data_IF_220072491371
#
_entry.id   IF_220072491371
#
_cell.length_a   1.000
_cell.length_b   1.000
_cell.length_c   1.000
_cell.angle_alpha   90.00
_cell.angle_beta   90.00
_cell.angle_gamma   90.00
#
_symmetry.space_group_name_H-M   'P 1'
#
loop_
_entity.id
_entity.type
_entity.pdbx_description
1 polymer ?
#
# COMPACT_ATOMS: atom_id res chain seq x y z
N UNK A 1 -15.22 6.00 8.27
CA UNK A 1 -14.58 6.59 8.97
C UNK A 1 -13.66 7.54 8.50
N UNK A 2 -13.66 8.39 8.30
CA UNK A 2 -12.67 9.24 8.67
C UNK A 2 -12.79 10.42 9.17
N UNK A 3 -12.52 9.79 10.72
CA UNK A 3 -12.39 10.22 12.23
C UNK A 3 -11.23 11.76 11.61
N UNK A 4 -11.59 12.64 11.95
CA UNK A 4 -10.38 13.72 12.31
C UNK A 4 -10.03 13.10 13.56
N UNK A 5 -8.34 13.35 13.68
CA UNK A 5 -8.18 12.87 15.20
C UNK A 5 -7.22 11.31 15.33
N UNK A 6 -7.43 10.74 13.97
CA UNK A 6 -7.34 9.22 14.50
C UNK A 6 -5.24 9.01 13.75
N UNK A 7 -4.80 8.63 14.60
CA UNK A 7 -3.51 8.25 13.95
C UNK A 7 -3.17 6.75 13.25
N UNK A 8 -2.30 6.18 13.06
CA UNK A 8 -2.03 5.01 12.59
C UNK A 8 -0.68 4.83 12.43
N UNK A 9 0.06 3.72 12.59
CA UNK A 9 1.04 3.34 12.61
C UNK A 9 1.68 1.91 12.34
N UNK A 10 2.60 1.64 11.58
CA UNK A 10 3.17 -0.04 11.72
C UNK A 10 4.52 -0.02 12.78
N UNK A 11 4.38 -0.85 13.18
CA UNK A 11 5.72 -1.62 13.65
C UNK A 11 6.29 -2.47 13.56
N UNK A 12 7.40 -3.25 13.81
CA UNK A 12 7.88 -4.89 13.74
C UNK A 12 7.06 -5.43 14.85
N UNK A 13 5.95 -5.40 15.67
CA UNK A 13 5.00 -6.21 15.92
C UNK A 13 3.25 -6.09 15.87
N UNK A 14 3.72 -4.97 14.29
CA UNK A 14 1.86 -5.28 14.08
C UNK A 14 1.66 -3.64 14.12
N UNK A 15 0.32 -3.67 13.88
CA UNK A 15 -0.05 -2.35 13.29
C UNK A 15 -0.82 -1.81 14.56
N UNK A 16 -1.04 -0.29 14.84
CA UNK A 16 -1.46 0.13 15.49
C UNK A 16 -2.45 1.34 15.42
N UNK A 17 -3.55 1.73 16.03
CA UNK A 17 -4.42 2.68 15.64
C UNK A 17 -4.58 3.46 16.97
N UNK A 18 -4.50 5.07 16.84
CA UNK A 18 -4.54 5.76 18.46
C UNK A 18 -5.31 7.00 17.98
N UNK A 19 -6.21 6.99 18.87
CA UNK A 19 -6.89 8.75 19.36
C UNK A 19 -6.12 9.73 19.67
N UNK A 20 -5.80 10.34 18.78
CA UNK A 20 -4.84 11.77 18.93
C UNK A 20 -5.60 12.48 20.37
N UNK A 21 -7.19 12.61 20.24
CA UNK A 21 -7.43 13.84 20.79
C UNK A 21 -7.55 12.98 22.51
N UNK A 22 -7.94 11.66 22.61
CA UNK A 22 -8.11 10.93 23.51
C UNK A 22 -6.90 10.37 24.45
N UNK A 23 -5.78 10.68 23.76
CA UNK A 23 -4.23 9.63 23.52
C UNK A 23 -4.80 8.54 24.07
N UNK A 24 -5.19 7.70 23.19
CA UNK A 24 -5.58 6.33 23.39
C UNK A 24 -5.51 5.49 22.32
N UNK A 25 -5.18 4.46 22.88
CA UNK A 25 -4.90 2.86 21.89
C UNK A 25 -6.23 2.46 21.54
N UNK A 26 -7.07 2.36 20.21
CA UNK A 26 -8.41 1.95 20.00
C UNK A 26 -7.90 0.72 19.11
N UNK A 27 -7.01 0.44 18.60
CA UNK A 27 -6.78 -1.04 17.70
C UNK A 27 -5.25 -1.28 18.46
N UNK A 28 -4.91 -2.58 18.33
CA UNK A 28 -3.72 -3.35 17.95
C UNK A 28 -4.08 -4.47 17.43
N UNK A 29 -2.82 -4.71 16.54
CA UNK A 29 -3.15 -6.28 15.66
C UNK A 29 -1.86 -6.24 15.73
N UNK A 30 -1.28 -7.85 16.51
CA UNK A 30 0.17 -8.06 16.60
C UNK A 30 0.35 -9.15 15.07
N UNK A 31 0.97 -9.23 14.82
CA UNK A 31 1.94 -10.05 14.00
C UNK A 31 3.35 -10.62 14.24
N UNK A 32 3.31 -11.58 13.81
CA UNK A 32 4.79 -12.12 13.74
C UNK A 32 5.88 -11.84 12.32
N UNK A 33 5.13 -11.14 11.67
CA UNK A 33 6.23 -10.59 10.68
C UNK A 33 5.94 -8.95 10.75
N UNK A 34 7.08 -8.31 10.10
CA UNK A 34 7.24 -6.89 10.18
C UNK A 34 6.47 -6.15 8.88
N UNK A 35 5.64 -5.23 9.58
CA UNK A 35 5.29 -4.78 8.31
C UNK A 35 6.08 -3.34 8.07
N UNK A 36 5.98 -3.36 6.32
CA UNK A 36 6.92 -2.06 6.07
C UNK A 36 6.14 -1.62 5.32
N UNK A 37 4.54 -1.27 5.15
CA UNK A 37 4.15 -0.29 4.66
C UNK A 37 2.51 -0.47 5.36
N UNK A 38 1.80 0.77 4.98
CA UNK A 38 0.29 0.64 5.11
C UNK A 38 -0.18 1.85 4.58
N UNK A 39 -1.72 1.44 4.07
CA UNK A 39 -2.46 2.95 3.27
C UNK A 39 -4.27 2.52 3.84
N UNK A 40 -4.71 3.77 4.00
CA UNK A 40 -6.41 3.62 4.44
C UNK A 40 -6.98 3.70 3.23
N UNK A 41 -7.93 3.01 2.79
CA UNK A 41 -9.26 3.47 1.68
C UNK A 41 -9.41 4.53 2.32
N UNK A 42 -9.85 5.73 0.91
CA UNK A 42 -10.28 6.89 1.69
C UNK A 42 -11.51 7.17 3.00
N UNK A 43 -12.29 6.59 2.77
CA UNK A 43 -13.59 6.60 3.41
C UNK A 43 -13.02 5.67 4.74
N UNK A 44 -12.16 5.16 4.89
CA UNK A 44 -11.52 4.70 6.08
C UNK A 44 -12.26 3.28 6.74
N UNK A 45 -13.25 2.78 5.48
CA UNK A 45 -13.64 1.21 5.79
C UNK A 45 -12.69 0.45 5.54
N UNK A 46 -11.55 -0.02 5.26
CA UNK A 46 -10.41 -0.96 5.11
C UNK A 46 -9.04 -0.11 4.84
N UNK A 47 -8.36 -1.01 5.53
CA UNK A 47 -6.79 -0.83 6.06
C UNK A 47 -6.04 -2.24 5.18
N UNK A 48 -5.07 -1.72 3.90
CA UNK A 48 -4.04 -2.36 3.75
C UNK A 48 -2.59 -2.27 4.27
N UNK A 49 -2.25 -3.48 4.88
CA UNK A 49 -0.58 -3.66 5.14
C UNK A 49 -0.15 -4.33 4.09
N UNK A 50 1.31 -4.44 3.94
CA UNK A 50 2.30 -5.16 3.01
C UNK A 50 3.23 -5.72 4.48
N UNK A 51 3.26 -6.90 4.16
CA UNK A 51 4.35 -7.35 5.25
C UNK A 51 5.94 -8.15 4.26
N UNK A 52 7.06 -7.80 5.56
CA UNK A 52 8.02 -8.00 4.97
C UNK A 52 8.19 -9.87 4.09
N UNK A 53 7.62 -10.82 4.40
CA UNK A 53 7.31 -11.95 3.88
C UNK A 53 6.56 -11.83 2.08
N UNK A 54 5.99 -10.50 1.63
CA UNK A 54 5.46 -10.63 0.36
C UNK A 54 4.25 -10.85 0.85
N UNK A 55 3.64 -10.65 2.14
CA UNK A 55 2.29 -10.88 2.00
C UNK A 55 1.19 -9.39 2.24
N UNK A 56 -0.18 -9.51 1.32
CA UNK A 56 -0.95 -8.38 1.53
C UNK A 56 -1.62 -8.64 2.44
N UNK A 57 -2.09 -7.61 3.51
CA UNK A 57 -3.08 -7.88 4.30
C UNK A 57 -4.45 -6.96 4.34
N UNK A 58 -5.74 -7.19 3.75
CA UNK A 58 -6.41 -6.30 4.03
C UNK A 58 -7.83 -6.46 4.86
N UNK A 59 -8.28 -6.16 5.58
CA UNK A 59 -9.50 -5.23 6.87
C UNK A 59 -10.14 -4.14 7.10
N UNK A 60 -11.40 -4.60 7.47
CA UNK A 60 -11.99 -3.47 8.12
C UNK A 60 -11.12 -3.47 9.55
N UNK A 61 -10.26 -2.57 9.75
CA UNK A 61 -10.21 -1.56 11.32
C UNK A 61 -11.19 -1.93 12.91
N UNK A 62 -12.43 -2.10 12.15
CA UNK A 62 -13.75 -2.38 13.55
C UNK A 62 -14.16 -3.62 13.61
N UNK A 63 -13.66 -4.84 12.16
CA UNK A 63 -13.63 -5.70 12.66
C UNK A 63 -12.14 -6.61 11.96
N UNK A 64 -10.94 -6.24 12.98
CA UNK A 64 -10.20 -6.93 12.93
C UNK A 64 -10.21 -7.98 12.45
N UNK A 65 -10.66 -8.92 13.11
CA UNK A 65 -10.95 -10.70 12.79
C UNK A 65 -10.81 -10.91 11.08
N UNK A 66 -11.49 -9.90 10.56
CA UNK A 66 -12.21 -10.30 8.82
C UNK A 66 -10.63 -10.21 8.17
N UNK A 67 -9.70 -10.49 8.34
CA UNK A 67 -8.41 -10.18 7.62
C UNK A 67 -7.88 -11.43 6.99
N UNK A 68 -8.53 -10.63 5.39
CA UNK A 68 -8.29 -11.16 3.98
C UNK A 68 -6.37 -11.15 4.25
N UNK A 69 -5.64 -12.30 3.38
CA UNK A 69 -4.58 -12.14 2.96
C UNK A 69 -4.02 -12.69 1.68
N UNK A 70 -3.09 -12.40 1.12
CA UNK A 70 -3.04 -12.72 -0.20
C UNK A 70 -1.27 -12.52 -0.24
N UNK A 71 -0.87 -13.64 -0.91
CA UNK A 71 0.47 -13.83 -0.79
C UNK A 71 1.16 -13.14 -2.66
N UNK A 72 2.02 -12.30 -2.69
CA UNK A 72 2.83 -11.59 -4.11
C UNK A 72 4.16 -12.36 -3.66
N UNK A 73 5.08 -12.38 -4.81
CA UNK A 73 6.53 -12.16 -5.30
C UNK A 73 6.91 -10.79 -5.41
N UNK A 74 6.85 -10.11 -4.52
CA UNK A 74 6.72 -9.15 -4.26
C UNK A 74 7.95 -8.42 -3.26
N UNK A 75 8.73 -7.27 -2.76
CA UNK A 75 9.01 -6.89 -1.34
C UNK A 75 9.64 -5.44 -1.23
N UNK A 76 10.02 -5.28 -0.47
CA UNK A 76 10.21 -3.25 -0.70
C UNK A 76 8.88 -2.32 -0.63
N UNK A 77 7.77 -3.26 -0.84
CA UNK A 77 6.39 -2.27 -1.54
C UNK A 77 6.14 -0.95 -0.15
N UNK A 78 6.37 0.18 -1.43
CA UNK A 78 5.28 1.42 -0.49
C UNK A 78 3.79 1.11 -1.32
N UNK A 79 2.90 1.44 -0.52
CA UNK A 79 1.72 0.97 -0.82
C UNK A 79 0.67 2.24 -0.83
N UNK A 80 -0.18 2.39 -2.23
CA UNK A 80 -1.17 3.61 -1.75
C UNK A 80 -2.86 2.99 -1.92
N UNK A 81 -3.36 3.53 -0.88
CA UNK A 81 -5.08 2.79 -1.61
C UNK A 81 -5.63 3.93 -2.53
N UNK A 82 -6.04 3.26 -3.43
CA UNK A 82 -6.61 4.47 -4.55
C UNK A 82 -7.82 4.97 -3.90
N UNK A 83 -8.19 5.78 -3.53
CA UNK A 83 -9.18 6.92 -3.18
C UNK A 83 -10.36 5.78 -2.09
N UNK A 84 -11.61 5.59 -2.96
CA UNK A 84 -12.60 5.11 -2.38
C UNK A 84 -12.71 3.81 -3.12
N UNK A 85 -12.04 3.56 -3.70
CA UNK A 85 -12.14 2.36 -5.17
C UNK A 85 -11.56 0.88 -3.92
N UNK A 86 -11.60 -0.31 -4.83
CA UNK A 86 -11.52 -1.61 -4.00
C UNK A 86 -10.05 -1.92 -4.52
N UNK A 87 -9.02 -0.58 -5.07
CA UNK A 87 -8.04 -0.81 -5.64
C UNK A 87 -6.47 -0.54 -4.71
N UNK A 88 -5.37 -1.40 -4.58
CA UNK A 88 -4.34 -1.33 -4.24
C UNK A 88 -3.50 -0.62 -4.80
N UNK A 89 -2.59 0.44 -4.67
CA UNK A 89 -1.66 0.84 -5.80
C UNK A 89 -0.08 0.23 -4.85
N UNK A 90 0.67 -0.63 -5.45
CA UNK A 90 2.02 -1.20 -4.85
C UNK A 90 3.09 0.01 -5.56
N UNK A 91 3.94 0.20 -5.06
CA UNK A 91 5.53 0.69 -5.62
C UNK A 91 6.73 -0.05 -4.86
N UNK A 92 7.44 -0.85 -5.62
CA UNK A 92 8.60 -2.02 -4.90
C UNK A 92 9.44 -2.79 -5.62
N UNK A 93 9.68 -3.77 -5.66
CA UNK A 93 10.38 -4.79 -6.53
C UNK A 93 9.77 -5.90 -6.39
N UNK A 94 9.97 -6.82 -7.65
CA UNK A 94 10.09 -8.43 -7.69
C UNK A 94 11.24 -8.39 -6.80
N UNK A 95 10.65 -9.87 -6.05
CA UNK A 95 11.30 -10.72 -5.29
C UNK A 95 12.47 -11.53 -5.80
N UNK A 96 12.43 -11.99 -6.43
CA UNK A 96 13.19 -12.76 -7.74
C UNK A 96 14.42 -12.12 -8.79
N UNK A 97 13.80 -11.01 -9.68
CA UNK A 97 14.61 -9.98 -9.95
C UNK A 97 15.31 -8.89 -9.55
N UNK A 98 14.51 -8.22 -8.77
CA UNK A 98 14.99 -7.07 -7.91
C UNK A 98 14.50 -5.99 -9.12
N UNK A 99 14.33 -6.03 -10.14
CA UNK A 99 13.61 -5.31 -11.11
C UNK A 99 12.43 -4.48 -10.09
N UNK A 100 12.22 -3.08 -10.30
CA UNK A 100 11.24 -1.97 -10.01
C UNK A 100 10.28 -2.42 -10.54
N UNK A 101 8.93 -2.37 -9.58
CA UNK A 101 7.50 -2.54 -10.08
C UNK A 101 6.33 -1.64 -10.28
N UNK A 102 5.94 -1.06 -10.27
CA UNK A 102 4.40 -0.38 -10.30
C UNK A 102 3.52 -1.25 -10.46
N UNK A 103 2.32 -1.66 -9.38
CA UNK A 103 1.38 -2.86 -9.66
C UNK A 103 -0.17 -2.22 -9.61
N UNK A 104 -0.97 -2.93 -9.61
CA UNK A 104 -2.39 -2.65 -9.46
C UNK A 104 -3.03 -3.69 -9.19
N UNK A 105 -3.69 -3.52 -7.84
CA UNK A 105 -4.19 -5.20 -6.88
C UNK A 105 -5.95 -4.83 -7.04
N UNK A 106 -6.36 -5.49 -7.10
CA UNK A 106 -7.99 -5.73 -6.47
C UNK A 106 -8.09 -6.19 -5.35
N UNK A 107 -8.27 -5.99 -4.12
CA UNK A 107 -8.81 -6.42 -2.99
C UNK A 107 -9.85 -7.39 -3.05
N UNK A 108 -10.76 -7.05 -3.70
CA UNK A 108 -11.93 -8.15 -3.81
C UNK A 108 -11.54 -9.41 -4.56
N UNK A 109 -10.86 -9.47 -5.01
CA UNK A 109 -10.56 -10.65 -5.78
C UNK A 109 -9.01 -11.43 -5.19
N UNK A 110 -9.14 -11.85 -4.19
CA UNK A 110 -8.40 -12.43 -3.70
C UNK A 110 -6.83 -11.74 -3.70
N UNK A 111 -6.78 -10.68 -3.72
CA UNK A 111 -5.34 -9.82 -4.64
C UNK A 111 -5.24 -10.23 -5.56
N UNK A 112 -5.95 -10.08 -6.84
CA UNK A 112 -5.71 -10.18 -8.15
C UNK A 112 -5.31 -8.95 -8.55
N UNK A 113 -3.60 -9.00 -8.93
CA UNK A 113 -3.04 -8.19 -10.01
C UNK A 113 -3.67 -7.79 -10.78
N UNK A 114 -4.28 -6.86 -11.23
CA UNK A 114 -4.76 -5.62 -12.40
C UNK A 114 -3.97 -5.00 -13.93
N UNK A 115 -2.47 -4.89 -12.79
CA UNK A 115 -1.67 -4.18 -13.98
C UNK A 115 -0.16 -4.29 -13.25
N UNK A 116 0.76 -4.70 -13.69
CA UNK A 116 2.57 -4.88 -13.40
C UNK A 116 2.97 -4.43 -14.65
N UNK A 117 4.01 -3.31 -14.39
CA UNK A 117 4.72 -2.35 -15.07
C UNK A 117 6.35 -2.27 -14.25
N UNK A 118 7.37 -3.07 -15.05
CA UNK A 118 8.11 -2.82 -14.94
C UNK A 118 9.13 -0.86 -15.08
N UNK A 119 9.50 -0.54 -14.20
CA UNK A 119 10.10 0.69 -14.48
C UNK A 119 11.59 1.19 -14.77
N UNK A 120 12.37 0.14 -13.61
CA UNK A 120 13.66 0.15 -14.40
C UNK A 120 14.34 -1.20 -13.15
N UNK A 121 15.74 -0.84 -13.98
CA UNK A 121 16.31 -2.47 -13.16
C UNK A 121 17.35 -1.82 -12.40
N UNK A 122 17.25 -0.29 -11.55
CA UNK A 122 18.14 -0.04 -10.25
C UNK A 122 17.34 -0.48 -8.53
N UNK A 123 18.54 -0.41 -7.77
CA UNK A 123 18.26 -1.33 -6.64
C UNK A 123 17.80 -0.47 -5.62
N UNK A 124 17.14 0.76 -6.04
CA UNK A 124 16.76 2.10 -5.03
C UNK A 124 15.48 1.57 -4.94
N UNK A 125 14.68 2.31 -3.28
CA UNK A 125 13.08 2.38 -2.90
C UNK A 125 12.62 3.03 -3.99
N UNK A 126 11.32 3.16 -3.82
CA UNK A 126 10.62 3.87 -4.17
C UNK A 126 9.40 4.48 -3.97
N UNK A 127 9.56 6.38 -3.78
CA UNK A 127 9.04 7.09 -3.26
C UNK A 127 7.54 7.30 -4.13
N UNK A 128 6.45 7.35 -4.39
CA UNK A 128 5.18 7.63 -4.35
C UNK A 128 4.78 8.30 -4.19
N UNK A 129 4.33 9.72 -4.21
CA UNK A 129 3.19 10.75 -3.84
C UNK A 129 1.98 10.73 -5.38
N UNK A 130 1.21 11.09 -4.51
CA UNK A 130 -0.33 10.69 -5.16
C UNK A 130 -0.96 11.76 -4.98
N UNK A 131 -1.62 12.24 -5.90
CA UNK A 131 -2.60 12.98 -5.59
C UNK A 131 -3.57 13.10 -6.10
N UNK A 132 -4.92 12.79 -5.07
CA UNK A 132 -5.98 12.47 -5.19
C UNK A 132 -7.26 12.59 -5.86
N UNK A 133 -6.59 14.16 -5.75
CA UNK A 133 -8.11 15.37 -6.86
C UNK A 133 -7.38 15.08 -8.41
N UNK A 134 -6.43 15.00 -8.90
CA UNK A 134 -6.26 14.25 -10.09
C UNK A 134 -5.75 13.02 -10.48
N UNK A 135 -6.13 12.35 -9.78
CA UNK A 135 -5.42 10.46 -9.58
C UNK A 135 -3.79 10.18 -10.40
N UNK A 136 -2.85 11.66 -10.07
CA UNK A 136 -1.64 11.45 -10.66
C UNK A 136 -0.76 11.08 -9.92
N UNK A 137 0.35 10.34 -9.87
CA UNK A 137 1.51 9.48 -9.26
C UNK A 137 2.61 9.69 -9.79
N UNK A 138 3.07 10.41 -8.87
CA UNK A 138 4.80 11.06 -8.96
C UNK A 138 5.48 10.16 -8.45
N UNK A 139 6.39 9.28 -9.07
CA UNK A 139 7.16 8.65 -8.43
C UNK A 139 8.74 8.68 -8.36
N UNK A 140 9.36 9.20 -7.28
CA UNK A 140 11.03 9.58 -7.54
C UNK A 140 11.84 7.72 -6.47
N UNK A 141 12.75 7.84 -7.07
CA UNK A 141 13.42 6.79 -6.25
C UNK A 141 14.74 7.08 -5.71
N UNK A 142 15.27 6.38 -4.83
CA UNK A 142 16.49 6.53 -4.12
C UNK A 142 17.85 5.88 -4.96
N UNK A 143 18.46 7.23 -4.99
CA UNK A 143 19.97 6.96 -6.03
C UNK A 143 19.27 7.01 -7.22
N UNK A 144 18.07 6.70 -7.49
CA UNK A 144 17.71 7.33 -8.96
C UNK A 144 17.70 8.76 -9.79
N UNK A 145 17.87 8.58 -11.15
CA UNK A 145 18.14 10.06 -11.72
C UNK A 145 17.20 10.45 -12.73
N UNK A 146 15.62 9.44 -12.99
CA UNK A 146 14.46 9.88 -13.06
C UNK A 146 13.64 9.81 -12.37
N UNK A 147 12.47 10.57 -12.44
CA UNK A 147 11.21 10.41 -12.11
C UNK A 147 10.35 10.20 -13.17
N UNK A 148 8.46 9.56 -12.30
CA UNK A 148 8.24 8.83 -13.36
C UNK A 148 6.75 9.34 -12.93
N UNK A 149 6.51 9.69 -14.15
CA UNK A 149 5.08 10.55 -13.86
C UNK A 149 3.34 9.00 -13.93
N UNK A 150 2.97 8.65 -13.40
CA UNK A 150 1.89 7.97 -13.50
C UNK A 150 0.35 8.03 -13.66
N UNK A 151 -0.51 6.99 -13.61
CA UNK A 151 -1.72 7.67 -13.23
C UNK A 151 -2.31 6.01 -14.00
N UNK A 152 -3.46 5.76 -12.53
CA UNK A 152 -4.10 4.60 -12.43
C UNK A 152 -5.78 4.54 -13.05
N UNK A 153 -6.34 4.10 -14.46
CA UNK A 153 -7.49 3.81 -14.53
C UNK A 153 -7.71 2.89 -14.93
N UNK A 154 -9.46 3.03 -15.33
CA UNK A 154 -10.14 1.52 -15.23
C UNK A 154 -8.80 0.32 -16.06
N UNK A 155 -8.16 0.83 -17.07
CA UNK A 155 -7.48 -0.08 -17.83
C UNK A 155 -6.09 -0.50 -17.08
N UNK A 156 -6.27 -0.40 -16.00
CA UNK A 156 -4.43 -0.15 -15.06
C UNK A 156 -3.27 0.97 -14.97
N UNK A 157 -2.79 0.88 -14.51
CA UNK A 157 -1.25 1.98 -15.03
C UNK A 157 -0.93 2.58 -15.78
N UNK A 158 -0.60 3.62 -16.11
CA UNK A 158 0.24 3.71 -17.25
C UNK A 158 1.22 4.98 -17.34
N UNK A 159 1.80 5.19 -17.90
CA UNK A 159 3.11 5.92 -17.77
C UNK A 159 2.92 7.25 -18.72
N UNK A 160 3.02 8.83 -18.05
CA UNK A 160 2.11 9.69 -18.92
C UNK A 160 3.39 10.59 -19.51
#
# INVERSE_FOLDING_TARGET
>A
PCTDEIISYVSNKGFTVSSILNNTQILSVSKNSSLQSLSWKADGSAVCCFEESGTFLVFDPRQPQTCESFNQSFKNMKIIWENDTPYVLGFGSQKEFNNKIVVAIDTRNSGNVLSKQNIDSSIGYMFPCYDSDTGMIVVASKGGNSIYFLEFTSSGLTNR
#
